data_IF_600578098885
#
_entry.id   IF_600578098885
#
_cell.length_a   1.000
_cell.length_b   1.000
_cell.length_c   1.000
_cell.angle_alpha   90.00
_cell.angle_beta   90.00
_cell.angle_gamma   90.00
#
_symmetry.space_group_name_H-M   'P 1'
#
loop_
_entity.id
_entity.type
_entity.pdbx_description
1 polymer ?
#
# COMPACT_ATOMS: atom_id res chain seq x y z
N UNK A 1 -26.70 48.06 0.12
CA UNK A 1 -26.94 46.48 -0.38
C UNK A 1 -26.55 45.82 -1.20
N UNK A 2 -25.76 46.28 -2.66
CA UNK A 2 -24.95 46.10 -3.53
C UNK A 2 -23.27 45.52 -3.25
N UNK A 3 -22.69 46.13 -2.01
CA UNK A 3 -21.42 46.17 -1.54
C UNK A 3 -21.56 44.97 -0.71
N UNK A 4 -22.62 44.32 0.27
CA UNK A 4 -22.44 43.54 0.73
C UNK A 4 -22.49 42.21 0.32
N UNK A 5 -23.26 42.06 -0.74
CA UNK A 5 -23.25 40.63 -1.49
C UNK A 5 -21.57 40.12 -2.23
N UNK A 6 -20.68 41.46 -3.03
CA UNK A 6 -19.93 41.49 -3.58
C UNK A 6 -18.75 40.80 -2.49
N UNK A 7 -18.82 41.47 -1.38
CA UNK A 7 -17.68 41.00 -0.12
C UNK A 7 -17.91 39.61 0.60
N UNK A 8 -19.19 39.10 0.28
CA UNK A 8 -19.16 38.16 0.68
C UNK A 8 -19.41 36.82 -0.42
N UNK A 9 -19.40 37.27 -1.28
CA UNK A 9 -18.74 36.24 -2.45
C UNK A 9 -17.17 35.99 -2.20
N UNK A 10 -16.38 37.16 -2.34
CA UNK A 10 -15.23 37.74 -2.14
C UNK A 10 -14.72 36.62 -1.33
N UNK A 11 -15.02 36.67 -0.25
CA UNK A 11 -14.65 36.34 0.98
C UNK A 11 -14.87 34.72 0.94
N UNK A 12 -16.07 34.04 0.54
CA UNK A 12 -16.25 32.51 0.15
C UNK A 12 -15.62 32.24 -1.00
N UNK A 13 -14.94 32.95 -1.90
CA UNK A 13 -14.14 32.50 -2.87
C UNK A 13 -12.48 32.30 -2.24
N UNK A 14 -12.25 33.12 -1.46
CA UNK A 14 -10.96 33.03 -0.90
C UNK A 14 -10.84 31.96 -0.11
N UNK A 15 -11.71 31.75 0.59
CA UNK A 15 -11.80 30.44 2.06
C UNK A 15 -11.89 29.49 1.58
N UNK A 16 -12.73 29.18 0.08
CA UNK A 16 -12.82 27.69 -0.73
C UNK A 16 -11.32 27.26 -1.60
N UNK A 17 -10.89 28.80 -1.59
CA UNK A 17 -9.24 28.05 -2.14
C UNK A 17 -8.03 28.16 -1.34
N UNK A 18 -7.90 29.15 0.13
CA UNK A 18 -7.26 28.41 1.37
C UNK A 18 -7.74 27.04 1.70
N UNK A 19 -9.37 26.37 1.44
CA UNK A 19 -9.06 24.97 2.14
C UNK A 19 -8.79 23.79 0.51
N UNK A 20 -8.76 24.14 -0.31
CA UNK A 20 -8.73 23.52 -1.23
C UNK A 20 -6.95 23.26 -1.16
N UNK A 21 -6.10 24.49 -1.11
CA UNK A 21 -4.87 24.23 -1.29
C UNK A 21 -3.92 23.38 0.09
N UNK A 22 -5.00 23.86 1.71
CA UNK A 22 -4.58 23.09 2.73
C UNK A 22 -4.80 21.82 2.53
N UNK A 23 -6.11 21.07 1.49
CA UNK A 23 -6.47 19.86 1.36
C UNK A 23 -5.25 19.15 0.07
N UNK A 24 -4.65 19.98 -0.83
CA UNK A 24 -3.96 19.55 -1.21
C UNK A 24 -2.83 19.87 -0.80
N UNK A 25 -1.99 20.05 0.23
CA UNK A 25 -0.91 19.80 0.74
C UNK A 25 -0.87 19.05 1.56
N UNK A 26 -1.89 18.66 2.07
CA UNK A 26 -2.15 17.44 3.37
C UNK A 26 -2.08 16.12 2.66
N UNK A 27 -3.09 15.71 1.34
CA UNK A 27 -3.32 14.80 0.28
C UNK A 27 -1.08 14.46 -0.05
N UNK A 28 -0.98 15.62 -0.34
CA UNK A 28 0.77 15.15 -1.27
C UNK A 28 1.71 14.80 0.11
N UNK A 29 1.06 15.14 1.14
CA UNK A 29 1.66 14.39 2.54
C UNK A 29 1.55 13.25 2.68
N UNK A 30 0.53 12.77 2.64
CA UNK A 30 -0.29 11.29 2.49
C UNK A 30 0.49 10.83 1.62
N UNK A 31 0.31 11.22 0.71
CA UNK A 31 0.95 10.34 -1.00
C UNK A 31 2.46 9.76 -1.05
N UNK A 32 3.44 11.01 0.21
CA UNK A 32 4.44 10.48 -0.39
C UNK A 32 4.91 9.74 1.24
N UNK A 33 4.33 10.12 2.67
CA UNK A 33 4.35 8.78 3.34
C UNK A 33 3.71 7.18 2.73
N UNK A 34 3.11 7.01 2.01
CA UNK A 34 2.80 6.07 1.20
C UNK A 34 3.51 5.45 0.04
N UNK A 35 4.66 6.48 -0.49
CA UNK A 35 5.26 6.42 -1.38
C UNK A 35 6.89 5.40 -0.70
N UNK A 36 7.04 6.49 0.41
CA UNK A 36 8.19 5.76 1.25
C UNK A 36 7.63 4.84 1.82
N UNK A 37 6.73 4.29 2.39
CA UNK A 37 5.81 2.97 3.06
C UNK A 37 6.28 1.75 2.09
N UNK A 38 6.21 2.25 0.60
CA UNK A 38 5.96 1.02 -0.42
C UNK A 38 7.20 0.64 -0.72
N UNK A 39 8.18 1.55 -0.73
CA UNK A 39 9.34 1.49 -0.82
C UNK A 39 10.29 0.94 0.07
N UNK A 40 9.95 1.09 1.51
CA UNK A 40 10.60 0.42 2.45
C UNK A 40 9.95 -1.29 2.43
N UNK A 41 8.76 -1.00 2.12
CA UNK A 41 7.81 -3.11 2.07
C UNK A 41 9.20 -2.99 0.80
N UNK A 42 9.03 -2.77 -0.23
CA UNK A 42 9.73 -3.15 -1.21
C UNK A 42 11.01 -4.21 -0.93
N UNK A 43 12.04 -2.93 -0.42
CA UNK A 43 13.11 -2.92 0.26
C UNK A 43 13.43 -3.98 1.01
N UNK A 44 12.69 -3.81 1.85
CA UNK A 44 12.92 -4.89 2.83
C UNK A 44 12.25 -6.68 2.18
N UNK A 45 11.06 -6.76 1.31
CA UNK A 45 10.78 -8.06 0.85
C UNK A 45 11.70 -8.26 -0.11
N UNK A 46 12.36 -7.84 -0.95
CA UNK A 46 13.75 -7.88 -2.22
C UNK A 46 15.17 -8.50 -1.11
N UNK A 47 15.32 -7.67 -0.21
CA UNK A 47 16.58 -7.97 0.57
C UNK A 47 16.18 -9.17 1.47
N UNK A 48 15.05 -9.61 2.10
CA UNK A 48 14.88 -10.84 3.05
C UNK A 48 14.57 -12.09 2.02
N UNK A 49 14.07 -11.33 0.77
CA UNK A 49 13.48 -12.64 -0.10
C UNK A 49 14.95 -13.11 -1.12
N UNK A 50 15.73 -12.57 -1.26
CA UNK A 50 17.25 -12.96 -1.91
C UNK A 50 18.18 -13.61 -0.55
N UNK A 51 17.84 -12.77 0.67
CA UNK A 51 18.96 -13.32 1.22
C UNK A 51 18.43 -14.85 2.08
N UNK A 52 17.23 -15.54 1.79
CA UNK A 52 16.46 -16.79 1.95
C UNK A 52 16.55 -17.54 0.80
N UNK A 53 16.92 -17.53 -0.36
CA UNK A 53 17.05 -18.38 -1.39
C UNK A 53 18.25 -18.40 -1.91
N UNK A 54 19.26 -19.92 -2.64
CA UNK A 54 20.37 -20.12 -2.94
C UNK A 54 19.77 -19.72 -4.45
N UNK A 55 20.42 -19.48 -5.80
CA UNK A 55 20.45 -19.25 -7.06
C UNK A 55 21.76 -19.41 -7.61
N UNK A 56 21.50 -20.34 -8.51
CA UNK A 56 22.54 -20.93 -9.67
C UNK A 56 23.32 -19.80 -10.47
N UNK A 57 24.17 -20.03 -11.11
CA UNK A 57 24.76 -18.58 -12.20
C UNK A 57 23.66 -18.50 -13.25
N UNK A 58 22.83 -19.63 -13.74
CA UNK A 58 21.10 -19.23 -14.31
C UNK A 58 20.66 -18.57 -13.66
N UNK A 59 20.42 -18.12 -12.40
CA UNK A 59 19.20 -17.19 -11.67
C UNK A 59 18.36 -18.04 -11.19
N UNK A 60 18.56 -19.53 -11.09
CA UNK A 60 17.33 -20.05 -10.87
C UNK A 60 17.59 -20.95 -9.26
N UNK A 61 16.57 -20.91 -8.70
CA UNK A 61 15.98 -21.19 -7.27
C UNK A 61 17.14 -22.44 -7.07
N UNK A 62 17.89 -23.06 -6.45
CA UNK A 62 18.33 -24.25 -6.07
C UNK A 62 18.23 -24.74 -4.69
N UNK A 63 17.84 -23.79 -4.00
CA UNK A 63 17.72 -24.10 -2.58
C UNK A 63 17.21 -23.00 -1.53
N UNK A 64 17.16 -23.30 -0.42
CA UNK A 64 17.23 -22.06 0.79
C UNK A 64 17.30 -22.23 1.63
N UNK A 65 18.15 -21.09 2.14
CA UNK A 65 18.89 -20.73 3.09
C UNK A 65 18.86 -20.90 4.28
N UNK A 66 19.65 -21.05 5.52
CA UNK A 66 19.38 -20.89 6.39
C UNK A 66 18.40 -19.94 7.45
N UNK A 67 18.33 -19.08 6.56
CA UNK A 67 17.26 -17.81 6.80
C UNK A 67 16.22 -18.22 6.62
N UNK A 68 15.93 -18.47 5.04
CA UNK A 68 14.44 -18.72 4.57
C UNK A 68 14.10 -19.84 5.33
N UNK A 69 14.92 -21.15 5.31
CA UNK A 69 14.35 -21.89 5.96
C UNK A 69 13.70 -21.43 7.30
N UNK A 70 14.10 -20.98 8.01
CA UNK A 70 14.13 -20.50 9.72
C UNK A 70 12.60 -19.70 9.65
N UNK A 71 12.38 -18.82 8.78
CA UNK A 71 11.53 -17.78 8.26
C UNK A 71 10.16 -18.69 7.48
N UNK A 72 10.53 -19.45 6.70
CA UNK A 72 9.29 -19.95 6.26
C UNK A 72 9.43 -21.49 6.01
N UNK A 73 10.66 -22.14 6.14
CA UNK A 73 10.57 -23.23 6.63
C UNK A 73 9.57 -24.16 7.95
N UNK A 74 9.70 -23.21 8.89
CA UNK A 74 9.41 -23.53 10.42
C UNK A 74 7.68 -23.08 10.48
N UNK A 75 7.44 -23.27 11.57
CA UNK A 75 6.30 -22.98 12.41
C UNK A 75 5.90 -21.67 12.33
N UNK A 76 6.97 -20.79 12.24
CA UNK A 76 7.36 -18.75 12.42
C UNK A 76 7.00 -18.80 11.22
N UNK A 77 6.71 -19.47 9.73
CA UNK A 77 5.90 -18.91 8.89
C UNK A 77 4.79 -18.40 8.70
N UNK A 78 3.70 -19.07 9.59
CA UNK A 78 2.58 -18.29 10.32
C UNK A 78 2.49 -17.31 10.51
N UNK A 79 3.57 -17.00 11.70
CA UNK A 79 3.70 -15.55 12.31
C UNK A 79 4.00 -14.55 11.39
N UNK A 80 5.16 -14.87 10.55
CA UNK A 80 5.55 -14.07 9.75
C UNK A 80 4.47 -13.45 8.67
N UNK A 81 3.81 -14.50 8.12
CA UNK A 81 2.56 -14.78 7.44
C UNK A 81 1.10 -13.90 7.51
N UNK A 82 0.88 -13.94 9.20
CA UNK A 82 -0.36 -13.50 9.71
C UNK A 82 -0.41 -12.37 10.22
N UNK A 83 1.37 -11.95 10.72
CA UNK A 83 2.00 -10.60 11.53
C UNK A 83 1.40 -9.67 10.70
N UNK A 84 0.85 -9.14 9.55
CA UNK A 84 1.13 -7.83 8.81
C UNK A 84 -1.00 -7.61 9.03
N UNK A 85 -1.95 -8.60 9.22
CA UNK A 85 -2.99 -9.35 9.62
C UNK A 85 -3.53 -8.61 11.29
N UNK A 86 -2.68 -9.08 11.76
CA UNK A 86 -2.68 -8.84 13.13
C UNK A 86 -2.11 -6.83 13.55
N UNK A 87 -1.63 -6.89 12.79
CA UNK A 87 -1.04 -5.35 13.05
C UNK A 87 -1.88 -4.59 12.14
N UNK A 88 -3.08 -4.66 11.35
CA UNK A 88 -4.10 -3.87 10.80
C UNK A 88 -5.05 -4.26 11.82
N UNK A 89 -5.59 -5.13 12.46
CA UNK A 89 -6.17 -4.99 13.92
C UNK A 89 -5.93 -4.16 14.66
N UNK A 90 -5.07 -4.05 15.38
CA UNK A 90 -4.57 -3.41 16.63
C UNK A 90 -4.44 -2.02 15.81
N UNK A 91 -3.85 -1.61 14.27
CA UNK A 91 -4.03 -0.04 14.10
C UNK A 91 -5.41 0.23 14.28
N UNK A 92 -6.28 -0.46 13.87
CA UNK A 92 -7.44 -0.12 13.09
C UNK A 92 -8.46 0.14 15.29
N UNK A 93 -8.16 -0.87 16.09
CA UNK A 93 -8.43 -0.85 17.18
C UNK A 93 -8.26 0.62 18.21
N UNK A 94 -6.59 0.94 17.54
CA UNK A 94 -5.65 2.21 18.52
C UNK A 94 -5.35 3.15 17.83
N UNK A 95 -5.73 3.60 16.51
CA UNK A 95 -5.62 4.82 15.72
C UNK A 95 -6.09 6.08 16.38
N UNK A 96 -7.00 6.27 17.00
CA UNK A 96 -7.99 7.11 17.32
C UNK A 96 -7.66 7.40 19.02
N UNK A 97 -6.87 6.77 19.38
CA UNK A 97 -6.31 6.87 20.76
C UNK A 97 -4.18 7.31 20.44
N UNK A 98 -4.06 7.07 19.50
CA UNK A 98 -2.52 7.40 19.49
C UNK A 98 -1.93 8.66 18.95
N UNK A 99 -0.97 9.15 19.72
CA UNK A 99 -0.40 10.28 18.86
C UNK A 99 0.37 9.78 17.66
N UNK A 100 0.51 11.17 16.82
CA UNK A 100 0.66 11.38 15.58
C UNK A 100 1.96 10.78 15.18
N UNK A 101 2.72 10.69 16.63
CA UNK A 101 4.30 9.94 16.36
C UNK A 101 4.15 8.50 16.60
N UNK A 102 3.50 8.22 17.11
CA UNK A 102 3.05 6.71 18.09
C UNK A 102 2.49 6.18 16.37
N UNK A 103 1.26 7.02 15.47
CA UNK A 103 0.71 6.74 14.59
C UNK A 103 1.81 6.27 13.21
N UNK A 104 2.95 7.14 13.26
CA UNK A 104 3.77 7.02 12.31
C UNK A 104 4.88 6.23 12.45
N UNK A 105 5.16 5.89 13.85
CA UNK A 105 6.57 4.52 13.98
C UNK A 105 5.82 3.38 14.11
N UNK A 106 4.22 3.26 14.11
CA UNK A 106 3.55 1.96 13.75
C UNK A 106 3.31 1.84 12.27
N UNK A 107 3.16 2.53 11.66
CA UNK A 107 3.09 2.11 10.30
C UNK A 107 4.61 2.27 9.71
N UNK A 108 5.28 2.72 10.01
CA UNK A 108 6.84 2.05 9.39
C UNK A 108 7.19 0.55 9.96
N UNK A 109 6.79 0.26 11.15
CA UNK A 109 6.86 -1.06 11.66
C UNK A 109 5.92 -1.73 10.65
N UNK A 110 4.47 -1.74 10.38
CA UNK A 110 4.08 -2.60 9.74
C UNK A 110 4.19 -2.55 8.32
N UNK A 111 5.06 -1.67 7.47
CA UNK A 111 5.47 -2.02 6.34
C UNK A 111 6.53 -2.85 6.31
N UNK A 112 7.45 -2.14 7.70
CA UNK A 112 8.89 -3.25 8.04
C UNK A 112 8.12 -4.79 7.71
N UNK A 113 7.19 -5.04 8.65
CA UNK A 113 6.42 -6.80 8.79
C UNK A 113 5.55 -6.82 7.11
N UNK A 114 5.09 -6.02 6.66
CA UNK A 114 4.45 -6.49 5.23
C UNK A 114 5.51 -6.89 4.62
N UNK A 115 6.63 -6.24 4.37
CA UNK A 115 8.54 -6.62 3.53
C UNK A 115 8.56 -7.82 3.90
N UNK A 116 8.63 -8.12 5.14
CA UNK A 116 8.85 -9.54 5.44
C UNK A 116 8.09 -10.87 5.06
N UNK A 117 6.39 -10.31 5.50
CA UNK A 117 5.64 -11.08 4.89
C UNK A 117 5.91 -11.35 3.07
N UNK A 118 6.09 -10.12 2.71
CA UNK A 118 5.81 -10.57 0.98
C UNK A 118 7.58 -10.94 0.67
N UNK A 119 8.17 -11.05 1.39
CA UNK A 119 9.30 -12.13 1.40
C UNK A 119 9.34 -13.13 0.50
N UNK A 120 8.09 -13.90 1.04
CA UNK A 120 7.74 -15.68 0.81
C UNK A 120 7.95 -15.52 -0.47
N UNK A 121 7.24 -14.17 -1.48
CA UNK A 121 6.85 -14.23 -2.84
C UNK A 121 7.80 -14.60 -3.58
N UNK A 122 9.14 -14.40 -3.29
CA UNK A 122 10.21 -14.84 -3.56
C UNK A 122 10.84 -15.86 -3.68
N UNK A 123 10.28 -16.54 -2.64
CA UNK A 123 10.82 -17.96 -3.00
C UNK A 123 9.85 -19.19 -3.39
N UNK A 124 8.33 -18.60 -4.02
CA UNK A 124 7.33 -19.22 -4.81
C UNK A 124 7.36 -18.86 -6.18
N UNK A 125 7.74 -17.51 -6.28
CA UNK A 125 7.49 -17.10 -7.72
C UNK A 125 9.20 -16.42 -8.35
N UNK A 126 8.81 -16.56 -9.80
CA UNK A 126 10.41 -16.24 -10.29
C UNK A 126 10.28 -14.69 -10.07
N UNK A 127 11.75 -14.21 -10.35
CA UNK A 127 12.03 -12.67 -10.50
C UNK A 127 11.32 -11.98 -11.28
N UNK A 128 11.15 -12.79 -12.93
CA UNK A 128 10.50 -12.22 -13.76
C UNK A 128 9.27 -11.93 -13.78
N UNK A 129 8.58 -13.57 -13.62
CA UNK A 129 6.55 -12.72 -12.64
C UNK A 129 6.25 -11.62 -12.18
N UNK A 130 7.52 -12.00 -10.65
CA UNK A 130 6.84 -10.47 -9.81
C UNK A 130 7.34 -9.32 -10.31
N UNK A 131 8.13 -9.20 -11.68
CA UNK A 131 8.36 -8.08 -12.15
C UNK A 131 7.37 -7.54 -12.73
N UNK A 132 6.69 -8.90 -13.96
CA UNK A 132 5.61 -8.57 -14.85
C UNK A 132 3.94 -7.86 -14.37
N UNK A 133 3.92 -8.79 -13.10
CA UNK A 133 2.77 -8.27 -12.17
C UNK A 133 2.93 -6.84 -11.27
N UNK A 134 4.08 -6.25 -10.99
CA UNK A 134 4.69 -5.34 -11.15
C UNK A 134 4.39 -3.80 -11.37
N UNK A 135 4.92 -4.10 -13.47
CA UNK A 135 4.84 -3.37 -13.86
C UNK A 135 2.90 -3.39 -14.52
N UNK A 136 2.22 -4.33 -14.14
CA UNK A 136 1.17 -4.76 -15.14
C UNK A 136 0.25 -3.63 -13.51
N UNK A 137 0.54 -4.03 -12.88
CA UNK A 137 -0.12 -2.84 -11.67
C UNK A 137 -0.19 -1.59 -11.39
N UNK A 138 1.45 -1.08 -11.61
CA UNK A 138 1.72 -0.15 -11.29
C UNK A 138 1.30 0.98 -12.63
N UNK A 139 1.13 0.00 -13.72
CA UNK A 139 0.52 0.68 -15.11
C UNK A 139 -1.17 0.70 -15.02
N UNK A 140 -1.69 -0.31 -14.05
CA UNK A 140 -2.85 -0.02 -14.07
C UNK A 140 -3.51 1.19 -12.97
N UNK A 141 -2.45 1.07 -12.43
CA UNK A 141 -3.21 2.07 -10.90
C UNK A 141 -2.18 3.62 -11.45
N UNK A 142 -1.70 3.86 -12.50
CA UNK A 142 -1.28 5.12 -13.09
C UNK A 142 -2.48 5.23 -14.14
N UNK A 143 -2.75 4.88 -15.19
CA UNK A 143 -3.83 4.85 -16.00
C UNK A 143 -5.50 5.35 -14.80
N UNK A 144 -5.75 4.55 -13.82
CA UNK A 144 -6.55 4.57 -13.03
C UNK A 144 -6.26 6.34 -12.10
N UNK A 145 -5.35 6.34 -11.88
CA UNK A 145 -5.35 7.50 -11.23
C UNK A 145 -5.23 8.83 -12.21
N UNK A 146 -4.51 8.56 -13.21
CA UNK A 146 -4.99 9.78 -14.44
C UNK A 146 -6.30 10.08 -14.90
N UNK A 147 -7.39 8.54 -14.74
CA UNK A 147 -8.52 8.96 -15.40
C UNK A 147 -8.93 9.44 -13.74
N UNK A 148 -8.76 9.07 -12.23
CA UNK A 148 -9.56 9.69 -11.14
C UNK A 148 -9.13 11.38 -11.68
N UNK A 149 -8.13 12.21 -12.23
CA UNK A 149 -7.24 13.23 -11.83
C UNK A 149 -8.00 14.28 -13.14
N UNK A 150 -8.33 13.17 -13.78
CA UNK A 150 -9.51 14.52 -15.34
C UNK A 150 -10.48 13.92 -15.31
N UNK A 151 -11.53 12.97 -14.67
CA UNK A 151 -12.78 13.12 -14.91
C UNK A 151 -13.68 13.86 -13.47
N UNK A 152 -14.66 14.40 -14.04
CA UNK A 152 -15.47 14.67 -13.50
C UNK A 152 -16.79 14.77 -12.86
N UNK A 153 -17.08 13.32 -12.98
CA UNK A 153 -17.51 12.53 -12.71
C UNK A 153 -17.43 11.86 -11.08
N UNK A 154 -18.75 11.75 -10.55
CA UNK A 154 -18.55 11.06 -9.16
C UNK A 154 -18.38 9.54 -9.67
N UNK A 155 -17.32 8.82 -8.82
CA UNK A 155 -16.96 7.59 -9.35
C UNK A 155 -17.30 6.60 -8.25
N UNK A 156 -18.04 7.50 -6.89
CA UNK A 156 -18.53 6.56 -5.63
C UNK A 156 -19.45 5.39 -6.10
N UNK A 157 -20.25 5.44 -7.32
CA UNK A 157 -20.39 4.27 -7.56
C UNK A 157 -19.77 3.29 -8.06
N UNK A 158 -18.60 3.43 -8.91
CA UNK A 158 -17.57 2.78 -9.42
C UNK A 158 -16.96 1.99 -8.34
N UNK A 159 -16.85 2.63 -7.11
CA UNK A 159 -16.65 2.21 -5.68
C UNK A 159 -16.90 0.85 -5.49
N UNK A 160 -18.61 0.88 -5.15
CA UNK A 160 -19.20 -0.77 -5.26
C UNK A 160 -19.13 -1.33 -6.28
N UNK A 161 -19.37 -1.28 -7.28
CA UNK A 161 -18.54 -2.24 -8.31
C UNK A 161 -17.18 -3.18 -8.08
N UNK A 162 -16.45 -2.20 -7.75
CA UNK A 162 -14.77 -2.46 -7.75
C UNK A 162 -14.64 -3.78 -6.51
N UNK A 163 -15.84 -3.49 -5.20
CA UNK A 163 -15.73 -4.03 -4.28
C UNK A 163 -16.78 -5.14 -4.69
N UNK A 164 -17.63 -5.62 -5.13
CA UNK A 164 -17.66 -6.62 -5.48
C UNK A 164 -17.00 -7.33 -6.21
N UNK A 165 -15.89 -6.84 -7.65
CA UNK A 165 -15.58 -7.25 -7.93
C UNK A 165 -13.84 -7.87 -6.86
N UNK A 166 -13.87 -7.36 -6.00
CA UNK A 166 -12.71 -7.75 -5.11
C UNK A 166 -13.16 -8.73 -4.59
N UNK A 167 -14.77 -9.12 -4.09
CA UNK A 167 -15.31 -10.76 -3.31
C UNK A 167 -15.48 -11.58 -3.82
N UNK A 168 -15.76 -11.23 -5.60
CA UNK A 168 -15.38 -12.48 -6.71
C UNK A 168 -14.28 -13.19 -6.60
N UNK A 169 -13.31 -12.49 -6.54
CA UNK A 169 -11.84 -12.76 -6.93
C UNK A 169 -11.21 -13.67 -6.06
N UNK A 170 -11.48 -12.76 -4.62
CA UNK A 170 -11.35 -13.42 -3.15
C UNK A 170 -12.66 -14.66 -3.33
N UNK A 171 -13.29 -15.08 -3.86
CA UNK A 171 -13.99 -16.10 -3.43
C UNK A 171 -13.21 -17.31 -4.64
N UNK A 172 -13.41 -16.76 -6.02
CA UNK A 172 -12.58 -17.45 -6.76
C UNK A 172 -11.27 -17.91 -6.82
N UNK A 173 -10.41 -17.45 -5.51
CA UNK A 173 -9.17 -17.41 -4.97
C UNK A 173 -9.27 -19.17 -4.26
N UNK A 174 -10.21 -19.21 -3.33
CA UNK A 174 -10.69 -20.31 -2.47
C UNK A 174 -10.84 -21.84 -2.77
N UNK A 175 -11.69 -21.20 -4.28
CA UNK A 175 -12.30 -22.58 -4.68
C UNK A 175 -11.14 -23.10 -6.11
#
# INVERSE_FOLDING_TARGET
>A
MALDFNQRSYTKSVDQAAIDEGLRAYMLKVYNYMTIGLLLTGFIAYFFGKASIVTNEMGQIVGVTQVGALLFGSPLKWIVMLAPLGFVFYLSARINRMSVSAAQITFWLFASIMGLSLASVFIEFTQTSIARVFFITAGTFGAMSLYGYTTKRDLTKLGGFLFMGLIGIIIASVV
#
